data_IF_613406748051
#
_entry.id   IF_613406748051
#
_cell.length_a   1.000
_cell.length_b   1.000
_cell.length_c   1.000
_cell.angle_alpha   90.00
_cell.angle_beta   90.00
_cell.angle_gamma   90.00
#
_symmetry.space_group_name_H-M   'P 1'
#
loop_
_entity.id
_entity.type
_entity.pdbx_description
1 polymer ?
#
# COMPACT_ATOMS: atom_id res chain seq x y z
N UNK A 1 42.09 22.86 -4.22
CA UNK A 1 41.15 22.26 -2.98
C UNK A 1 39.99 21.62 -3.84
N UNK A 2 39.71 20.34 -4.76
CA UNK A 2 39.46 19.68 -5.30
C UNK A 2 38.81 18.49 -4.92
N UNK A 3 37.61 18.63 -4.03
CA UNK A 3 36.75 17.10 -2.82
C UNK A 3 35.86 17.36 -2.66
N UNK A 4 35.11 18.00 -3.12
CA UNK A 4 33.67 18.33 -2.61
C UNK A 4 32.28 18.17 -3.48
N UNK A 5 32.61 17.74 -5.22
CA UNK A 5 31.46 17.77 -5.86
C UNK A 5 31.01 16.49 -5.92
N UNK A 6 32.12 15.31 -5.83
CA UNK A 6 31.72 13.99 -5.79
C UNK A 6 30.74 13.72 -4.53
N UNK A 7 30.78 14.12 -3.33
CA UNK A 7 29.97 13.92 -2.14
C UNK A 7 28.51 13.64 -2.62
N UNK A 8 28.41 15.12 -2.81
CA UNK A 8 26.91 15.87 -2.89
C UNK A 8 26.02 15.35 -4.02
N UNK A 9 27.06 14.66 -5.13
CA UNK A 9 25.77 14.31 -5.95
C UNK A 9 25.16 12.61 -5.56
N UNK A 10 26.30 11.83 -5.10
CA UNK A 10 25.85 10.88 -4.38
C UNK A 10 24.70 10.82 -3.63
N UNK A 11 24.96 11.72 -2.73
CA UNK A 11 23.46 11.98 -1.76
C UNK A 11 22.30 12.42 -1.94
N UNK A 12 22.55 13.13 -3.13
CA UNK A 12 21.52 13.04 -4.19
C UNK A 12 20.47 12.14 -5.01
N UNK A 13 21.98 11.54 -5.77
CA UNK A 13 21.41 10.51 -5.74
C UNK A 13 20.65 9.44 -5.05
N UNK A 14 21.03 8.87 -3.69
CA UNK A 14 20.44 8.23 -2.80
C UNK A 14 18.83 8.97 -2.16
N UNK A 15 19.09 9.81 -1.96
CA UNK A 15 17.46 11.02 -2.50
C UNK A 15 16.37 10.36 -2.91
N UNK A 16 16.85 10.35 -4.41
CA UNK A 16 16.02 10.05 -5.40
C UNK A 16 15.45 8.77 -5.39
N UNK A 17 16.50 7.84 -5.03
CA UNK A 17 15.64 6.11 -5.07
C UNK A 17 14.66 6.34 -3.72
N UNK A 18 14.18 6.98 -2.97
CA UNK A 18 13.18 6.95 -2.10
C UNK A 18 11.63 7.36 -2.66
N UNK A 19 12.21 8.43 -3.62
CA UNK A 19 10.89 9.16 -4.27
C UNK A 19 9.71 8.01 -5.47
N UNK A 20 10.23 7.14 -5.79
CA UNK A 20 9.92 6.62 -7.22
C UNK A 20 8.87 4.77 -6.58
N UNK A 21 8.41 5.55 -5.76
CA UNK A 21 7.11 4.36 -4.76
C UNK A 21 5.94 4.75 -3.91
N UNK A 22 5.88 6.43 -4.68
CA UNK A 22 4.35 7.14 -4.26
C UNK A 22 3.71 6.44 -4.69
N UNK A 23 3.02 5.38 -5.13
CA UNK A 23 1.67 5.15 -5.49
C UNK A 23 1.15 5.17 -3.67
N UNK A 24 0.00 6.03 -4.10
CA UNK A 24 -0.58 6.15 -2.37
C UNK A 24 -1.24 5.65 -1.94
N UNK A 25 -0.18 4.74 -1.34
CA UNK A 25 -0.78 3.41 -0.26
C UNK A 25 -1.36 4.52 1.34
N UNK A 26 -2.60 4.00 0.96
CA UNK A 26 -3.52 5.14 2.38
C UNK A 26 -3.18 4.07 3.65
N UNK A 27 -2.36 4.83 4.72
CA UNK A 27 -2.42 3.81 6.00
C UNK A 27 -4.10 3.63 6.33
N UNK A 28 -4.06 2.08 7.07
CA UNK A 28 -4.73 1.60 7.69
C UNK A 28 -5.72 2.36 8.55
N UNK A 29 -4.78 3.31 9.25
CA UNK A 29 -5.76 4.21 10.03
C UNK A 29 -6.50 5.07 9.52
N UNK A 30 -6.36 5.25 8.21
CA UNK A 30 -6.99 6.43 7.45
C UNK A 30 -8.26 5.98 7.04
N UNK A 31 -9.36 6.60 6.89
CA UNK A 31 -10.47 6.73 5.75
C UNK A 31 -10.01 6.41 4.57
N UNK A 32 -10.80 5.29 3.90
CA UNK A 32 -10.98 4.88 2.59
C UNK A 32 -12.00 5.47 1.56
N UNK A 33 -11.28 6.36 0.66
CA UNK A 33 -12.14 7.69 0.71
C UNK A 33 -13.31 7.18 -0.49
N UNK A 34 -13.42 6.29 -1.08
CA UNK A 34 -14.72 5.70 -2.21
C UNK A 34 -15.60 4.80 -1.51
N UNK A 35 -14.98 4.47 0.19
CA UNK A 35 -15.89 3.35 0.56
C UNK A 35 -16.44 3.77 1.78
N UNK A 36 -18.03 3.32 2.45
CA UNK A 36 -18.39 4.07 3.47
C UNK A 36 -17.79 3.03 4.48
N UNK A 37 -17.47 3.90 5.77
CA UNK A 37 -16.85 3.40 6.66
C UNK A 37 -17.34 1.87 7.45
N UNK A 38 -18.36 1.38 7.26
CA UNK A 38 -18.50 0.24 7.64
C UNK A 38 -17.62 -0.94 7.05
N UNK A 39 -18.03 -1.04 5.31
CA UNK A 39 -17.09 -1.74 4.18
C UNK A 39 -15.35 -1.66 4.63
N UNK A 40 -15.15 -0.14 5.12
CA UNK A 40 -13.67 -0.19 4.92
C UNK A 40 -13.26 -0.96 6.61
N UNK A 41 -14.26 -1.03 7.17
CA UNK A 41 -13.75 -1.69 8.78
C UNK A 41 -13.77 -3.49 8.05
N UNK A 42 -14.72 -3.62 7.60
CA UNK A 42 -14.80 -5.15 7.23
C UNK A 42 -13.56 -5.69 6.42
N UNK A 43 -13.04 -4.57 5.03
CA UNK A 43 -12.09 -4.82 4.56
C UNK A 43 -10.97 -5.12 5.47
N UNK A 44 -10.65 -3.91 6.00
CA UNK A 44 -9.04 -4.12 7.09
C UNK A 44 -9.54 -5.05 7.68
N UNK A 45 -10.54 -6.04 8.61
CA UNK A 45 -10.86 -6.62 9.15
C UNK A 45 -10.44 -8.45 8.12
N UNK A 46 -10.68 -8.28 6.82
CA UNK A 46 -10.13 -9.55 6.13
C UNK A 46 -8.57 -8.87 5.70
N UNK A 47 -8.30 -7.89 5.50
CA UNK A 47 -7.27 -7.92 5.15
C UNK A 47 -6.01 -8.59 6.50
N UNK A 48 -6.33 -8.01 7.30
CA UNK A 48 -5.21 -8.53 8.63
C UNK A 48 -5.32 -9.88 8.73
N UNK A 49 -7.03 -10.70 8.36
CA UNK A 49 -6.74 -12.47 8.32
C UNK A 49 -5.87 -12.61 7.53
N UNK A 50 -5.72 -11.80 6.47
CA UNK A 50 -5.29 -12.75 5.48
C UNK A 50 -3.41 -12.43 5.47
N UNK A 51 -3.29 -11.14 6.28
CA UNK A 51 -1.53 -11.00 6.68
C UNK A 51 -1.24 -11.84 7.66
N UNK A 52 -1.83 -13.02 8.70
CA UNK A 52 -2.15 -13.74 9.39
C UNK A 52 -2.12 -13.19 11.27
N UNK A 53 -3.05 -12.14 11.02
CA UNK A 53 -2.55 -11.40 12.67
C UNK A 53 -2.86 -12.83 13.79
N UNK A 54 -2.46 -12.59 14.47
CA UNK A 54 -1.47 -11.03 15.20
C UNK A 54 -0.47 -10.65 14.83
N UNK A 55 0.51 -11.88 14.11
CA UNK A 55 2.15 -11.83 13.81
C UNK A 55 2.46 -10.89 12.88
N UNK A 56 1.27 -10.63 11.80
CA UNK A 56 1.49 -9.58 10.73
C UNK A 56 0.32 -9.06 10.79
N UNK A 57 0.61 -7.35 10.95
CA UNK A 57 -0.74 -6.89 10.56
C UNK A 57 -1.07 -6.35 9.25
N UNK A 58 -2.50 -5.59 8.43
CA UNK A 58 -2.19 -4.84 7.55
C UNK A 58 -2.19 -3.10 8.05
N UNK A 59 -1.01 -2.92 7.06
CA UNK A 59 -1.02 -1.39 7.54
C UNK A 59 -1.22 -0.49 6.48
N UNK A 60 -1.17 -0.79 4.95
CA UNK A 60 -1.32 0.63 4.10
C UNK A 60 -1.74 -0.12 3.02
N UNK A 61 -2.97 0.37 2.13
CA UNK A 61 -3.58 0.54 0.90
C UNK A 61 -3.27 1.13 0.15
N UNK A 62 -3.01 0.61 -1.36
CA UNK A 62 -3.33 0.80 -2.50
C UNK A 62 -3.82 0.71 -3.63
N UNK A 63 -4.78 1.61 -3.99
CA UNK A 63 -6.17 0.68 -4.22
C UNK A 63 -6.09 0.85 -5.74
N UNK A 64 -5.11 1.97 -6.42
CA UNK A 64 -5.31 1.99 -7.96
C UNK A 64 -4.07 0.74 -8.39
N UNK A 65 -3.44 0.62 -7.73
CA UNK A 65 -2.70 -0.96 -7.90
C UNK A 65 -3.10 -1.91 -7.04
N UNK A 66 -4.17 -1.84 -6.85
CA UNK A 66 -4.42 -3.06 -6.17
C UNK A 66 -4.08 -3.89 -5.14
N UNK A 67 -3.11 -3.27 -4.09
CA UNK A 67 -2.35 -4.01 -3.52
C UNK A 67 -2.08 -3.14 -2.07
N UNK A 68 -1.64 -4.47 -0.89
CA UNK A 68 -1.62 -3.82 0.51
C UNK A 68 -0.66 -4.48 0.81
N UNK A 69 0.00 -3.99 1.96
CA UNK A 69 1.11 -4.09 2.61
C UNK A 69 0.40 -5.08 4.03
N UNK A 70 0.93 -5.44 4.27
CA UNK A 70 1.51 -6.57 5.79
C UNK A 70 2.70 -6.68 6.45
N UNK A 71 2.69 -6.20 7.41
CA UNK A 71 3.64 -5.46 8.25
C UNK A 71 3.69 -6.50 9.48
N UNK A 72 4.83 -7.37 9.83
CA UNK A 72 5.14 -8.11 11.14
C UNK A 72 5.23 -7.05 12.21
N UNK A 73 4.73 -7.57 13.35
CA UNK A 73 4.66 -6.72 14.63
C UNK A 73 5.78 -7.76 15.44
N UNK A 74 6.14 -6.66 16.08
CA UNK A 74 6.66 -7.21 17.44
C UNK A 74 8.41 -7.14 17.09
N UNK A 75 9.23 -8.29 17.15
CA UNK A 75 10.54 -8.35 16.72
C UNK A 75 10.80 -8.39 15.03
N UNK A 76 9.73 -9.15 14.34
CA UNK A 76 9.36 -9.19 13.16
C UNK A 76 9.23 -8.16 12.09
N UNK A 77 10.05 -7.42 11.48
CA UNK A 77 9.84 -6.12 11.12
C UNK A 77 9.14 -6.24 9.36
N UNK A 78 9.01 -7.93 8.82
CA UNK A 78 9.08 -7.98 7.71
C UNK A 78 8.31 -7.36 7.10
N UNK A 79 8.01 -6.60 5.69
CA UNK A 79 6.93 -6.15 5.08
C UNK A 79 6.97 -7.07 4.18
N UNK A 80 5.88 -7.22 3.24
CA UNK A 80 5.17 -8.03 2.03
C UNK A 80 4.14 -7.16 1.59
N UNK A 81 4.09 -6.86 0.26
CA UNK A 81 3.13 -6.03 -0.41
C UNK A 81 2.77 -7.12 -1.37
N UNK A 82 1.30 -7.05 -1.29
CA UNK A 82 0.21 -8.48 -1.72
C UNK A 82 -0.83 -7.71 -2.27
N UNK A 83 -1.31 -8.49 -3.52
CA UNK A 83 -2.29 -8.02 -4.38
C UNK A 83 -4.06 -8.72 -3.62
N UNK A 84 -4.93 -7.06 -3.88
CA UNK A 84 -6.17 -7.49 -3.02
C UNK A 84 -6.43 -8.23 -4.19
N UNK A 85 -7.87 -9.10 -3.35
CA UNK A 85 -8.42 -9.89 -4.46
C UNK A 85 -9.16 -9.50 -5.64
N UNK A 86 -9.64 -9.98 -7.06
CA UNK A 86 -10.29 -9.67 -8.17
C UNK A 86 -11.43 -9.12 -7.41
N UNK A 87 -12.31 -8.29 -7.75
CA UNK A 87 -13.71 -7.94 -7.54
C UNK A 87 -13.93 -6.73 -6.07
N UNK A 88 -12.29 -6.54 -5.50
CA UNK A 88 -12.63 -5.41 -4.31
C UNK A 88 -12.96 -4.46 -4.83
N UNK A 89 -13.84 -3.53 -4.01
CA UNK A 89 -14.59 -2.32 -4.49
C UNK A 89 -13.04 -1.23 -4.13
N UNK A 90 -12.09 -0.70 -5.12
CA UNK A 90 -11.30 0.31 -5.67
C UNK A 90 -11.56 1.92 -5.59
N UNK A 91 -12.13 1.82 -6.37
CA UNK A 91 -12.77 3.53 -6.55
C UNK A 91 -14.19 4.12 -6.71
N UNK A 92 -14.55 4.58 -7.65
CA UNK A 92 -15.64 5.14 -7.87
C UNK A 92 -16.61 4.24 -7.82
N UNK A 93 -18.36 4.31 -8.08
CA UNK A 93 -19.14 3.24 -7.85
C UNK A 93 -19.15 2.18 -9.22
N UNK A 94 -18.75 0.77 -9.21
CA UNK A 94 -18.12 -0.12 -10.33
C UNK A 94 -17.08 -0.04 -10.18
N UNK A 95 -16.21 0.33 -10.18
CA UNK A 95 -14.88 0.26 -10.37
C UNK A 95 -14.57 -0.79 -8.80
N UNK A 96 -13.86 -1.97 -9.94
CA UNK A 96 -12.99 -2.93 -9.06
C UNK A 96 -11.78 -3.76 -8.80
N UNK A 97 -11.11 -4.00 -8.72
CA UNK A 97 -9.76 -4.69 -8.60
C UNK A 97 -9.93 -5.79 -9.84
N UNK A 98 -9.19 -5.75 -10.66
CA UNK A 98 -9.14 -6.71 -11.80
C UNK A 98 -7.22 -7.40 -12.24
N UNK A 99 -6.72 -8.04 -11.89
CA UNK A 99 -5.48 -8.29 -11.96
C UNK A 99 -4.27 -7.03 -11.34
N UNK A 100 -4.98 -6.81 -10.61
CA UNK A 100 -3.74 -5.86 -10.21
C UNK A 100 -4.06 -4.44 -10.36
N UNK A 101 -4.93 -3.96 -10.85
CA UNK A 101 -5.32 -2.75 -11.42
C UNK A 101 -6.86 -2.46 -11.10
N UNK A 102 -6.94 -0.99 -10.72
CA UNK A 102 -8.53 -0.89 -10.41
C UNK A 102 -9.19 -0.24 -11.73
N UNK A 103 -9.96 -1.38 -11.92
CA UNK A 103 -10.66 -1.09 -13.69
C UNK A 103 -12.63 -0.44 -13.21
N UNK A 104 -13.36 0.10 -14.22
CA UNK A 104 -15.04 -0.23 -13.84
C UNK A 104 -15.23 -1.50 -14.81
N UNK A 105 -15.69 -1.92 -14.00
CA UNK A 105 -16.97 -3.02 -14.66
C UNK A 105 -17.47 -2.67 -15.27
N UNK A 106 -17.84 -3.51 -16.62
CA UNK A 106 -18.24 -3.07 -17.96
C UNK A 106 -19.91 -3.73 -17.47
#
# INVERSE_FOLDING_TARGET
>A
MKLAAGVIIVALLLLILEEDISSEFIPSGLPFPHMPSSEARKLRASLNRKCGYPRFSFTEVNFEGCQYKCRGMGTDQRTAIVKLDDRTPCGGPGEKCKGGHCVAEE
#
